data_IF_831067444877
#
_entry.id   IF_831067444877
#
_cell.length_a   1.000
_cell.length_b   1.000
_cell.length_c   1.000
_cell.angle_alpha   90.00
_cell.angle_beta   90.00
_cell.angle_gamma   90.00
#
_symmetry.space_group_name_H-M   'P 1'
#
loop_
_entity.id
_entity.type
_entity.pdbx_description
1 polymer ?
#
# COMPACT_ATOMS: atom_id res chain seq x y z
N UNK A 1 7.56 -6.29 6.25
CA UNK A 1 8.31 -4.99 7.00
C UNK A 1 9.36 -4.84 6.68
N UNK A 2 9.38 -3.11 7.37
CA UNK A 2 10.89 -2.67 6.76
C UNK A 2 11.20 -1.79 7.73
N UNK A 3 12.76 -1.86 7.95
CA UNK A 3 13.43 -1.11 8.99
C UNK A 3 12.76 0.01 9.74
N UNK A 4 12.13 0.90 8.89
CA UNK A 4 11.27 2.12 8.91
C UNK A 4 9.72 1.91 9.56
N UNK A 5 9.03 0.94 9.15
CA UNK A 5 8.16 0.02 9.81
C UNK A 5 8.01 -0.74 11.12
N UNK A 6 9.29 -1.27 11.54
CA UNK A 6 9.30 -2.21 12.01
C UNK A 6 8.63 -1.95 13.58
N UNK A 7 9.20 -0.99 14.07
CA UNK A 7 8.19 -0.38 15.87
C UNK A 7 6.49 -0.82 15.91
N UNK A 8 5.99 -0.07 14.62
CA UNK A 8 4.44 -0.55 14.27
C UNK A 8 4.18 -2.11 13.68
N UNK A 9 4.73 -2.55 13.28
CA UNK A 9 4.74 -4.12 12.85
C UNK A 9 5.04 -4.89 14.24
N UNK A 10 5.82 -4.71 14.86
CA UNK A 10 5.77 -5.24 16.30
C UNK A 10 4.90 -5.05 16.97
N UNK A 11 4.38 -3.70 17.04
CA UNK A 11 3.12 -3.45 17.94
C UNK A 11 1.59 -4.34 17.47
N UNK A 12 1.62 -5.58 18.46
CA UNK A 12 0.67 -6.02 18.05
C UNK A 12 -0.85 -5.22 18.02
N UNK A 13 -1.17 -4.41 18.76
CA UNK A 13 -2.54 -4.10 19.17
C UNK A 13 -2.58 -3.16 17.73
N UNK A 14 -1.57 -2.27 17.37
CA UNK A 14 -1.46 -1.47 16.26
C UNK A 14 -1.34 -2.67 14.43
N UNK A 15 -0.31 -3.53 14.80
CA UNK A 15 -0.86 -4.74 13.30
C UNK A 15 -2.22 -5.38 13.66
N UNK A 16 -3.21 -5.81 14.66
CA UNK A 16 -4.34 -5.92 14.45
C UNK A 16 -5.06 -5.04 14.06
N UNK A 17 -4.81 -4.49 14.47
CA UNK A 17 -6.00 -2.89 14.10
C UNK A 17 -5.84 -2.46 12.61
N UNK A 18 -4.66 -2.18 12.28
CA UNK A 18 -4.17 -2.01 10.86
C UNK A 18 -5.00 -3.26 9.81
N UNK A 19 -4.73 -4.72 9.95
CA UNK A 19 -5.14 -5.67 9.24
C UNK A 19 -6.39 -5.80 9.28
N UNK A 20 -7.12 -5.26 10.45
CA UNK A 20 -8.54 -5.13 10.03
C UNK A 20 -9.26 -4.58 9.47
N UNK A 21 -8.45 -3.37 9.27
CA UNK A 21 -9.08 -1.66 8.78
C UNK A 21 -8.75 -2.16 7.12
N UNK A 22 -7.33 -3.01 6.68
CA UNK A 22 -7.21 -3.02 5.23
C UNK A 22 -8.11 -4.25 4.50
N UNK A 23 -8.93 -3.88 3.75
CA UNK A 23 -9.75 -5.22 3.10
C UNK A 23 -8.81 -6.28 2.66
N UNK A 24 -7.70 -5.60 2.09
CA UNK A 24 -6.45 -7.37 1.63
C UNK A 24 -6.53 -8.02 2.97
N UNK A 25 -6.87 -7.52 4.32
CA UNK A 25 -6.52 -8.20 5.33
C UNK A 25 -5.04 -8.72 5.55
N UNK A 26 -3.89 -7.73 5.77
CA UNK A 26 -2.48 -7.83 5.76
C UNK A 26 -1.83 -6.64 5.36
N UNK A 27 -0.40 -6.81 5.82
CA UNK A 27 0.33 -5.36 5.74
C UNK A 27 0.52 -5.76 4.25
N UNK A 28 1.01 -4.19 3.65
CA UNK A 28 2.07 -4.28 2.08
C UNK A 28 3.49 -4.92 2.11
N UNK A 29 3.78 -5.21 1.57
CA UNK A 29 4.97 -5.62 1.08
C UNK A 29 5.74 -4.65 0.27
N UNK A 30 6.73 -4.34 0.02
CA UNK A 30 7.84 -3.29 -0.77
C UNK A 30 7.31 -3.93 -2.45
N UNK A 31 7.17 -5.00 -2.74
CA UNK A 31 7.00 -5.53 -3.93
C UNK A 31 5.67 -5.30 -4.31
N UNK A 32 4.56 -5.11 -3.33
CA UNK A 32 3.12 -4.54 -3.95
C UNK A 32 3.15 -3.19 -4.86
N UNK A 33 4.23 -2.55 -4.49
CA UNK A 33 4.24 -1.07 -4.93
C UNK A 33 5.17 -0.88 -6.24
N UNK A 34 5.72 -2.08 -7.04
CA UNK A 34 6.87 -2.33 -7.94
C UNK A 34 5.84 -1.93 -9.21
N UNK A 35 4.47 -2.87 -9.38
CA UNK A 35 3.99 -2.91 -10.75
C UNK A 35 3.30 -1.26 -10.78
N UNK A 36 3.01 -0.61 -9.56
CA UNK A 36 2.53 0.91 -9.82
C UNK A 36 3.68 1.91 -10.20
N UNK A 37 5.02 1.58 -10.00
CA UNK A 37 5.84 2.41 -10.26
C UNK A 37 6.10 2.25 -11.52
N UNK A 38 6.34 0.91 -11.99
CA UNK A 38 6.17 0.42 -13.64
C UNK A 38 5.01 0.71 -14.29
N UNK A 39 4.01 1.06 -14.08
CA UNK A 39 3.14 1.32 -14.88
C UNK A 39 3.13 2.98 -15.35
N UNK A 40 3.40 3.85 -13.76
CA UNK A 40 3.64 5.11 -14.29
C UNK A 40 4.35 5.86 -14.41
N UNK A 41 5.60 4.40 -15.03
CA UNK A 41 6.49 5.23 -15.98
C UNK A 41 7.10 4.42 -17.13
N UNK A 42 6.31 3.89 -17.56
CA UNK A 42 5.64 3.22 -18.66
C UNK A 42 4.75 4.18 -19.80
N UNK A 43 5.21 3.81 -21.48
CA UNK A 43 3.88 4.59 -22.20
C UNK A 43 2.38 3.71 -21.66
N UNK A 44 2.72 2.85 -21.09
CA UNK A 44 0.83 2.33 -20.15
C UNK A 44 0.20 3.56 -20.12
N UNK A 45 0.92 4.51 -19.13
CA UNK A 45 0.65 5.74 -18.40
C UNK A 45 0.42 7.26 -19.28
N UNK A 46 0.89 7.47 -20.92
CA UNK A 46 1.11 8.18 -21.19
C UNK A 46 -0.17 9.30 -21.23
N UNK A 47 -1.03 9.25 -21.01
CA UNK A 47 -1.92 10.22 -21.02
C UNK A 47 -2.98 10.33 -19.33
N UNK A 48 -1.92 9.76 -18.75
CA UNK A 48 -2.80 10.00 -17.16
C UNK A 48 -1.74 10.84 -16.91
N UNK A 49 -2.03 12.04 -16.26
CA UNK A 49 -1.66 13.19 -16.04
C UNK A 49 -2.70 13.58 -14.49
N UNK A 50 -1.30 14.19 -13.40
CA UNK A 50 -2.12 14.42 -12.36
C UNK A 50 -2.85 13.63 -11.17
N UNK A 51 -2.27 12.08 -11.83
CA UNK A 51 -3.52 11.06 -10.90
C UNK A 51 -2.95 11.10 -9.63
N UNK A 52 -3.19 10.27 -8.57
CA UNK A 52 -2.76 10.03 -7.44
C UNK A 52 -3.18 8.23 -7.27
N UNK A 53 -2.24 7.71 -7.37
CA UNK A 53 -2.70 6.19 -7.88
C UNK A 53 -2.76 5.51 -6.11
N UNK A 54 -3.34 5.03 -5.54
CA UNK A 54 -3.37 4.41 -3.93
C UNK A 54 -2.92 2.81 -4.72
N UNK A 55 -1.68 2.59 -3.35
CA UNK A 55 -1.50 0.84 -3.52
C UNK A 55 -1.63 0.61 -1.79
N UNK A 56 -2.60 0.14 -1.43
CA UNK A 56 -2.86 0.28 0.44
C UNK A 56 -3.46 -0.38 0.43
N UNK A 57 -3.93 -1.65 -0.24
CA UNK A 57 -4.67 -2.68 0.03
C UNK A 57 -6.25 -2.70 0.36
N UNK A 58 -6.73 -1.51 0.17
CA UNK A 58 -8.07 -1.10 0.11
C UNK A 58 -8.19 -0.52 1.32
N UNK A 59 -7.36 0.42 2.15
CA UNK A 59 -7.94 0.72 3.35
C UNK A 59 -8.30 2.84 3.05
N UNK A 60 -7.79 3.04 1.73
CA UNK A 60 -8.29 3.99 2.02
C UNK A 60 -9.89 4.50 1.45
N UNK A 61 -10.57 3.24 0.98
CA UNK A 61 -11.79 3.30 0.44
C UNK A 61 -12.64 2.47 1.28
N UNK A 62 -12.22 2.23 2.36
CA UNK A 62 -12.85 1.66 3.48
C UNK A 62 -13.49 3.01 4.96
N UNK A 63 -14.74 2.79 5.12
CA UNK A 63 -15.52 3.36 5.57
C UNK A 63 -15.33 3.62 7.66
#
# INVERSE_FOLDING_TARGET
STELTQPLFEDKAFSDWLIAQTPAGRWGQVDDLVGAAIYLSSPASDFMHGQVLYVDGGMTVTV
#
